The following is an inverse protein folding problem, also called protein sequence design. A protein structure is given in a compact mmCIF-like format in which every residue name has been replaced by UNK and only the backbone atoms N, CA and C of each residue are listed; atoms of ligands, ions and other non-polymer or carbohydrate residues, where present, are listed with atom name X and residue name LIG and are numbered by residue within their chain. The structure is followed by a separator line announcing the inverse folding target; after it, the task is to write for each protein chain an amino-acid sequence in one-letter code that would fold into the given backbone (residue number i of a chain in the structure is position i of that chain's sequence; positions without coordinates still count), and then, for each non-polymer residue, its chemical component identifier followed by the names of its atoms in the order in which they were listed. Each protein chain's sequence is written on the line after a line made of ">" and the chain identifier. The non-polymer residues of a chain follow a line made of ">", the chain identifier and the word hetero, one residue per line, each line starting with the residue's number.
data_IF_879404386371
#
_entry.id   IF_879404386371
#
_cell.length_a   1.000
_cell.length_b   1.000
_cell.length_c   1.000
_cell.angle_alpha   90.00
_cell.angle_beta   90.00
_cell.angle_gamma   90.00
#
_symmetry.space_group_name_H-M   'P 1'
#
loop_
_entity.id
_entity.type
_entity.pdbx_description
1 polymer ?
#
# COMPACT_ATOMS: atom_id res chain seq x y z
N UNK A 1 9.92 -53.14 7.91
CA UNK A 1 10.88 -52.43 8.25
C UNK A 1 10.80 -51.51 7.27
N UNK A 2 9.91 -50.06 8.32
CA UNK A 2 10.14 -48.83 7.52
C UNK A 2 10.79 -48.03 9.17
N UNK A 3 11.95 -47.23 9.12
CA UNK A 3 12.65 -46.42 9.82
C UNK A 3 11.91 -45.69 10.64
N UNK A 4 12.14 -45.72 11.64
CA UNK A 4 11.97 -44.55 12.65
C UNK A 4 11.72 -43.04 12.68
N UNK A 5 10.70 -42.72 13.01
CA UNK A 5 11.35 -41.01 13.69
C UNK A 5 12.58 -40.56 13.47
N UNK A 6 12.39 -39.51 13.13
CA UNK A 6 12.90 -37.80 13.70
C UNK A 6 13.03 -36.92 13.25
N UNK A 7 11.88 -36.02 13.10
CA UNK A 7 11.99 -35.03 12.49
C UNK A 7 11.05 -33.91 13.45
N UNK A 8 11.73 -33.94 14.67
CA UNK A 8 11.45 -32.72 15.84
C UNK A 8 12.47 -31.71 15.82
N UNK A 9 12.24 -30.78 14.55
CA UNK A 9 12.85 -29.12 14.47
C UNK A 9 12.81 -28.73 16.43
N UNK A 10 13.74 -28.72 17.09
CA UNK A 10 13.50 -27.95 17.82
C UNK A 10 13.17 -26.84 18.19
N UNK A 11 12.15 -26.56 19.04
CA UNK A 11 11.73 -25.12 19.31
C UNK A 11 12.27 -24.03 19.78
N UNK A 12 12.72 -23.27 19.03
CA UNK A 12 14.05 -22.56 20.26
C UNK A 12 13.01 -21.31 20.40
N UNK A 13 13.10 -20.86 21.79
CA UNK A 13 12.15 -20.39 22.45
C UNK A 13 13.40 -19.07 22.44
N UNK A 14 12.91 -17.75 21.93
CA UNK A 14 13.94 -16.95 22.13
C UNK A 14 13.88 -16.01 23.54
N UNK A 15 14.73 -15.89 24.18
CA UNK A 15 14.38 -14.93 25.69
C UNK A 15 13.75 -14.04 25.21
N UNK A 16 12.88 -13.69 26.13
CA UNK A 16 12.23 -11.48 26.25
C UNK A 16 13.82 -10.63 26.09
N UNK A 17 13.15 -9.75 26.80
CA UNK A 17 13.97 -8.33 26.37
C UNK A 17 14.47 -7.45 25.40
N UNK A 18 14.29 -6.36 25.35
CA UNK A 18 13.45 -5.24 25.76
C UNK A 18 12.96 -4.53 25.02
N UNK A 19 11.58 -3.98 25.36
CA UNK A 19 10.96 -2.95 24.96
C UNK A 19 11.61 -1.96 24.91
N UNK A 20 12.26 -1.23 23.95
CA UNK A 20 12.68 0.30 23.24
C UNK A 20 11.51 1.17 22.98
N UNK A 21 11.00 1.77 24.21
CA UNK A 21 9.93 2.64 24.17
C UNK A 21 10.91 3.79 23.31
N UNK A 22 10.49 3.56 22.17
CA UNK A 22 11.03 4.84 21.20
C UNK A 22 9.68 6.18 21.38
N UNK A 23 10.36 6.73 22.23
CA UNK A 23 9.05 8.27 22.34
C UNK A 23 8.79 8.54 21.28
N UNK A 24 7.82 9.11 20.77
CA UNK A 24 6.94 10.12 19.93
C UNK A 24 7.99 10.87 19.16
N UNK A 25 8.02 10.83 17.98
CA UNK A 25 9.02 11.49 17.05
C UNK A 25 7.70 11.31 16.23
N UNK A 26 6.74 12.64 16.47
CA UNK A 26 5.88 13.00 15.00
C UNK A 26 6.67 13.94 14.16
N UNK A 27 7.21 12.73 13.12
CA UNK A 27 7.73 13.12 11.86
C UNK A 27 6.43 13.56 10.78
N UNK A 28 6.21 14.87 11.57
CA UNK A 28 4.91 15.54 10.58
C UNK A 28 5.89 16.18 9.25
N UNK A 29 6.19 15.30 8.19
CA UNK A 29 6.77 15.45 7.04
C UNK A 29 5.45 16.46 5.75
N UNK A 30 5.68 17.86 6.27
CA UNK A 30 4.64 18.84 5.28
C UNK A 30 4.89 18.29 4.03
N UNK A 31 4.67 17.43 3.41
CA UNK A 31 5.19 17.52 2.20
C UNK A 31 3.70 17.61 0.69
N UNK A 32 3.55 18.99 0.87
CA UNK A 32 2.60 19.38 -0.11
C UNK A 32 3.58 18.93 -1.10
N UNK A 33 2.97 17.24 -1.93
CA UNK A 33 2.76 17.05 -3.40
C UNK A 33 1.31 17.79 -4.23
N UNK A 34 1.68 18.21 -5.07
CA UNK A 34 1.22 18.92 -6.35
C UNK A 34 1.07 18.25 -7.17
N UNK A 35 -0.34 17.68 -7.25
CA UNK A 35 -0.86 16.82 -7.53
C UNK A 35 -1.16 16.87 -9.30
N UNK A 36 0.34 16.98 -9.91
CA UNK A 36 0.00 17.01 -11.72
C UNK A 36 -0.82 15.71 -11.75
N UNK A 37 -1.84 15.63 -12.95
CA UNK A 37 -2.73 14.33 -13.03
C UNK A 37 -2.17 13.21 -13.60
N UNK A 38 -1.84 12.63 -12.75
CA UNK A 38 -0.80 11.31 -13.56
C UNK A 38 -1.78 10.51 -14.09
N UNK A 39 -1.06 9.54 -14.69
CA UNK A 39 -1.52 7.57 -14.93
C UNK A 39 -1.44 7.11 -13.64
N UNK A 40 -2.44 5.93 -13.52
CA UNK A 40 -2.34 4.54 -12.79
C UNK A 40 -0.83 3.99 -12.85
N UNK A 41 -0.48 4.12 -14.28
CA UNK A 41 1.22 3.19 -14.20
C UNK A 41 2.13 4.21 -13.80
N UNK A 42 2.02 5.30 -13.64
CA UNK A 42 3.17 6.47 -13.09
C UNK A 42 2.86 6.16 -11.53
N UNK A 43 1.73 6.24 -11.02
CA UNK A 43 1.53 5.97 -9.24
C UNK A 43 1.84 4.53 -8.66
N UNK A 44 1.73 3.85 -9.83
CA UNK A 44 2.45 2.40 -9.39
C UNK A 44 3.88 2.10 -9.46
N UNK A 45 4.43 2.94 -10.31
CA UNK A 45 5.85 3.06 -10.19
C UNK A 45 6.54 4.03 -9.08
N UNK A 46 5.49 4.80 -8.46
CA UNK A 46 6.10 5.55 -7.56
C UNK A 46 6.31 4.91 -6.29
N UNK A 47 5.04 4.09 -6.57
CA UNK A 47 4.24 3.77 -5.26
C UNK A 47 3.60 4.49 -4.26
N UNK A 48 3.12 4.91 -5.05
CA UNK A 48 1.47 5.88 -4.67
C UNK A 48 0.06 5.42 -4.67
N UNK A 49 0.25 3.97 -5.62
CA UNK A 49 -0.99 3.36 -5.86
C UNK A 49 -0.39 2.15 -5.94
N UNK A 50 -1.10 1.35 -4.95
CA UNK A 50 -0.62 -0.34 -4.96
C UNK A 50 -1.89 -1.08 -5.57
N UNK A 51 -1.41 -1.98 -5.68
CA UNK A 51 -2.42 -2.90 -6.87
C UNK A 51 -2.14 -4.45 -6.33
N UNK A 52 -3.74 -4.51 -5.52
CA UNK A 52 -3.64 -5.92 -4.79
C UNK A 52 -4.11 -7.35 -5.98
N UNK A 53 -4.16 -8.39 -5.26
CA UNK A 53 -3.90 -9.70 -6.44
C UNK A 53 -5.23 -9.71 -7.14
N UNK A 54 -6.05 -9.05 -6.76
CA UNK A 54 -7.37 -9.34 -7.77
C UNK A 54 -7.24 -7.86 -8.62
N UNK A 55 -6.39 -6.94 -8.43
CA UNK A 55 -6.37 -6.26 -10.01
C UNK A 55 -6.94 -4.82 -9.06
N UNK A 56 -7.67 -4.64 -7.66
CA UNK A 56 -8.27 -3.64 -6.97
C UNK A 56 -6.70 -2.49 -7.10
N UNK A 57 -7.00 -1.38 -7.65
CA UNK A 57 -5.61 0.18 -6.86
C UNK A 57 -6.24 0.15 -6.12
N UNK A 58 -5.11 0.92 -4.59
CA UNK A 58 -5.33 1.41 -3.44
C UNK A 58 -4.50 2.39 -3.21
N UNK A 59 -4.97 3.25 -2.53
CA UNK A 59 -3.50 4.44 -2.08
C UNK A 59 -2.68 3.69 -1.37
N UNK A 60 -1.00 4.00 -1.26
CA UNK A 60 -0.54 3.21 -0.54
C UNK A 60 -0.15 4.37 0.65
N UNK A 61 -0.72 5.73 0.03
CA UNK A 61 -0.37 6.62 1.35
C UNK A 61 -1.46 6.20 2.49
N UNK A 62 -2.88 5.89 2.36
CA UNK A 62 -4.13 5.61 2.86
C UNK A 62 -4.44 4.22 3.74
N UNK A 63 -3.90 3.65 2.70
CA UNK A 63 -4.11 2.12 2.63
C UNK A 63 -6.07 1.83 2.04
N UNK A 64 -6.79 3.12 1.78
CA UNK A 64 -7.95 3.42 1.20
C UNK A 64 -8.27 2.65 -0.77
N UNK A 65 -9.07 2.02 -1.20
CA UNK A 65 -9.67 1.60 -2.21
C UNK A 65 -9.64 2.74 -3.36
N UNK A 66 -9.81 2.62 -4.21
CA UNK A 66 -9.96 4.09 -4.87
C UNK A 66 -10.91 3.82 -5.79
N UNK A 67 -11.56 4.92 -5.65
CA UNK A 67 -13.12 5.69 -6.22
C UNK A 67 -12.66 5.80 -7.84
N UNK A 68 -13.81 4.90 -8.95
CA UNK A 68 -14.12 5.33 -10.23
C UNK A 68 -14.79 6.55 -10.35
N UNK A 69 -14.36 7.76 -11.23
CA UNK A 69 -15.21 8.58 -11.40
C UNK A 69 -15.11 8.63 -12.77
N UNK A 70 -16.08 8.51 -13.91
CA UNK A 70 -16.40 7.85 -15.14
C UNK A 70 -17.23 9.33 -15.80
N UNK A 71 -16.49 10.30 -16.87
CA UNK A 71 -17.59 11.15 -17.25
C UNK A 71 -17.56 10.98 -18.68
N UNK A 72 -19.26 11.12 -18.87
CA UNK A 72 -19.86 10.94 -20.24
C UNK A 72 -19.07 11.64 -21.47
N UNK A 73 -18.77 12.18 -20.98
CA UNK A 73 -18.51 13.63 -21.97
C UNK A 73 -16.25 13.30 -22.34
N UNK A 74 -15.77 12.53 -21.38
CA UNK A 74 -14.41 11.63 -21.62
C UNK A 74 -14.00 10.39 -21.59
N UNK A 75 -13.17 9.83 -22.63
CA UNK A 75 -12.92 8.54 -23.09
C UNK A 75 -11.59 7.72 -21.91
N UNK A 76 -11.71 8.77 -21.21
CA UNK A 76 -10.63 8.08 -19.52
C UNK A 76 -11.65 8.02 -18.47
N UNK A 77 -11.39 6.89 -17.96
CA UNK A 77 -11.78 7.12 -16.39
C UNK A 77 -10.84 7.66 -15.07
N UNK A 78 -11.47 8.23 -13.94
CA UNK A 78 -10.57 8.97 -13.01
C UNK A 78 -10.51 8.43 -11.64
N UNK A 79 -9.35 7.99 -11.56
CA UNK A 79 -9.55 6.67 -10.40
C UNK A 79 -9.25 7.83 -9.22
N UNK A 80 -9.83 8.01 -7.91
CA UNK A 80 -10.00 9.06 -6.76
C UNK A 80 -9.81 8.71 -5.71
N UNK A 81 -8.59 9.15 -5.02
CA UNK A 81 -8.28 8.89 -3.23
C UNK A 81 -9.19 10.01 -2.60
N UNK A 82 -10.27 9.64 -1.84
CA UNK A 82 -11.33 10.35 -0.87
C UNK A 82 -10.12 10.52 0.26
N UNK A 83 -9.14 10.82 0.73
CA UNK A 83 -8.28 10.80 1.84
C UNK A 83 -7.03 11.94 1.81
N UNK A 84 -6.83 11.95 0.54
CA UNK A 84 -5.17 12.16 0.02
C UNK A 84 -5.54 13.41 -1.47
N UNK A 85 -7.06 13.35 -1.97
CA UNK A 85 -6.70 13.79 -2.87
C UNK A 85 -6.57 13.65 -4.29
N UNK A 86 -5.55 12.33 -4.28
CA UNK A 86 -4.85 12.00 -5.73
C UNK A 86 -5.74 11.51 -6.56
N UNK A 87 -5.72 12.02 -7.35
CA UNK A 87 -6.37 11.87 -9.31
C UNK A 87 -5.13 11.06 -9.76
N UNK A 88 -5.54 9.73 -10.59
CA UNK A 88 -4.99 9.15 -11.56
C UNK A 88 -5.81 8.83 -12.37
N UNK A 89 -5.68 9.06 -13.88
CA UNK A 89 -6.07 8.59 -15.43
C UNK A 89 -5.87 7.06 -15.63
N UNK A 90 -7.17 6.68 -16.27
CA UNK A 90 -7.02 5.22 -16.81
C UNK A 90 -7.23 5.55 -18.05
N UNK A 91 -6.37 5.24 -19.14
CA UNK A 91 -6.68 5.30 -20.46
C UNK A 91 -6.36 3.90 -21.55
#
# INVERSE_FOLDING_TARGET
>A
MYNDNCYQKETQSFPSTRRRSISSVRICHSVVYVVSMQSVRSGLRKGEVEKDTYGRLSCSDCGESLKTRNDPDEVYSVRLCQNCDGKWKVL
#
